data_IF_349337877708
#
_entry.id   IF_349337877708
#
_cell.length_a   1.000
_cell.length_b   1.000
_cell.length_c   1.000
_cell.angle_alpha   90.00
_cell.angle_beta   90.00
_cell.angle_gamma   90.00
#
_symmetry.space_group_name_H-M   'P 1'
#
loop_
_entity.id
_entity.type
_entity.pdbx_description
1 polymer ?
#
# COMPACT_ATOMS: atom_id res chain seq x y z
N UNK A 1 -23.04 -20.60 12.69
CA UNK A 1 -22.36 -20.74 11.83
C UNK A 1 -21.01 -19.34 11.79
N UNK A 2 -21.60 -18.01 12.02
CA UNK A 2 -20.67 -17.42 12.45
C UNK A 2 -19.63 -17.15 13.74
N UNK A 3 -20.29 -17.64 14.67
CA UNK A 3 -19.77 -18.06 15.66
C UNK A 3 -18.50 -18.95 16.00
N UNK A 4 -18.68 -19.97 15.47
CA UNK A 4 -17.15 -20.74 15.05
C UNK A 4 -16.58 -21.25 13.83
N UNK A 5 -16.95 -19.27 13.17
CA UNK A 5 -15.53 -19.01 12.38
C UNK A 5 -14.71 -18.18 13.03
N UNK A 6 -15.79 -17.84 13.76
CA UNK A 6 -14.64 -16.02 14.73
C UNK A 6 -13.62 -17.53 15.91
N UNK A 7 -14.20 -18.44 16.51
CA UNK A 7 -13.61 -19.26 17.23
C UNK A 7 -12.39 -20.29 17.17
N UNK A 8 -12.89 -20.41 15.23
CA UNK A 8 -11.50 -20.95 14.47
C UNK A 8 -10.44 -20.35 13.96
N UNK A 9 -10.73 -18.63 13.98
CA UNK A 9 -9.86 -18.16 13.52
C UNK A 9 -8.92 -17.14 14.96
N UNK A 10 -9.55 -17.34 16.06
CA UNK A 10 -8.50 -17.05 17.27
C UNK A 10 -7.95 -18.01 17.71
N UNK A 11 -7.83 -19.37 17.44
CA UNK A 11 -7.05 -20.40 17.38
C UNK A 11 -6.20 -20.20 16.52
N UNK A 12 -6.16 -20.11 15.08
CA UNK A 12 -5.08 -20.05 14.25
C UNK A 12 -3.67 -20.13 14.67
N UNK A 13 -2.68 -20.48 14.42
CA UNK A 13 -1.27 -19.93 14.52
C UNK A 13 -0.85 -18.94 13.40
N UNK A 14 0.31 -18.30 13.70
CA UNK A 14 0.13 -17.25 13.20
C UNK A 14 0.78 -17.62 11.47
N UNK A 15 1.06 -19.05 10.98
CA UNK A 15 1.39 -20.14 10.02
C UNK A 15 0.46 -19.95 9.15
N UNK A 16 -0.89 -20.58 10.11
CA UNK A 16 -2.08 -20.79 9.38
C UNK A 16 -3.04 -19.54 9.18
N UNK A 17 -2.37 -18.42 10.22
CA UNK A 17 -3.08 -16.91 9.36
C UNK A 17 -2.53 -16.74 8.26
N UNK A 18 -1.26 -16.44 8.08
CA UNK A 18 -0.38 -15.55 7.62
C UNK A 18 -0.81 -16.77 5.86
N UNK A 19 -0.85 -18.03 5.95
CA UNK A 19 -1.20 -18.85 4.63
C UNK A 19 -2.81 -18.46 4.00
N UNK A 20 -3.65 -19.31 5.02
CA UNK A 20 -5.20 -17.86 4.66
C UNK A 20 -5.11 -16.54 4.25
N UNK A 21 -4.51 -15.81 5.06
CA UNK A 21 -4.20 -14.26 4.28
C UNK A 21 -3.82 -14.32 3.08
N UNK A 22 -2.76 -15.02 2.70
CA UNK A 22 -1.99 -15.06 1.36
C UNK A 22 -3.38 -15.49 0.47
N UNK A 23 -3.78 -16.90 0.61
CA UNK A 23 -4.82 -17.61 -0.16
C UNK A 23 -5.60 -16.60 -0.36
N UNK A 24 -6.45 -15.89 0.31
CA UNK A 24 -7.21 -14.60 0.09
C UNK A 24 -6.79 -13.84 -0.91
N UNK A 25 -5.87 -13.12 -0.50
CA UNK A 25 -4.96 -12.17 -1.20
C UNK A 25 -5.07 -12.45 -2.40
N UNK A 26 -4.48 -13.70 -2.88
CA UNK A 26 -4.28 -14.27 -4.37
C UNK A 26 -5.76 -14.64 -4.96
N UNK A 27 -6.90 -14.79 -4.25
CA UNK A 27 -8.37 -14.37 -4.74
C UNK A 27 -8.76 -13.63 -5.16
N UNK A 28 -8.17 -12.24 -4.03
CA UNK A 28 -8.46 -11.15 -4.69
C UNK A 28 -8.33 -10.86 -5.82
N UNK A 29 -6.73 -10.62 -5.87
CA UNK A 29 -6.27 -10.36 -7.30
C UNK A 29 -6.52 -11.44 -8.62
N UNK A 30 -7.05 -12.43 -8.61
CA UNK A 30 -7.24 -12.64 -9.43
C UNK A 30 -8.74 -12.67 -10.17
N UNK A 31 -9.84 -12.20 -9.33
CA UNK A 31 -10.97 -11.33 -9.29
C UNK A 31 -11.04 -10.15 -9.48
N UNK A 32 -9.76 -9.59 -9.11
CA UNK A 32 -9.36 -7.86 -10.05
C UNK A 32 -8.83 -7.56 -11.12
N UNK A 33 -8.49 -8.76 -11.70
CA UNK A 33 -7.14 -8.76 -13.29
C UNK A 33 -9.11 -9.12 -13.70
N UNK A 34 -9.69 -10.25 -13.34
CA UNK A 34 -10.94 -10.36 -14.23
C UNK A 34 -11.95 -9.16 -14.75
N UNK A 35 -11.84 -8.01 -13.24
CA UNK A 35 -12.41 -7.42 -14.10
C UNK A 35 -13.21 -6.60 -14.69
N UNK A 36 -14.82 -6.27 -15.48
CA UNK A 36 -14.50 -5.25 -16.51
C UNK A 36 -14.08 -3.72 -16.12
N UNK A 37 -13.94 -2.66 -16.87
CA UNK A 37 -13.87 -1.29 -16.70
C UNK A 37 -14.85 -0.73 -16.10
N UNK A 38 -15.97 -1.18 -16.40
CA UNK A 38 -17.26 -0.93 -15.38
C UNK A 38 -17.36 -1.30 -14.17
N UNK A 39 -17.42 -2.41 -13.53
CA UNK A 39 -17.30 -3.15 -12.61
C UNK A 39 -15.83 -2.63 -11.93
N UNK A 40 -14.58 -2.30 -12.71
CA UNK A 40 -13.98 -1.67 -11.74
C UNK A 40 -14.39 -0.04 -11.46
N UNK A 41 -14.76 0.73 -11.96
CA UNK A 41 -14.94 1.88 -11.70
C UNK A 41 -16.42 1.84 -10.81
N UNK A 42 -17.17 1.36 -11.08
CA UNK A 42 -18.30 0.85 -10.26
C UNK A 42 -17.65 0.68 -8.35
N UNK A 43 -16.58 -0.24 -8.18
CA UNK A 43 -15.41 -0.58 -7.27
C UNK A 43 -15.05 0.95 -6.61
N UNK A 44 -14.33 1.31 -7.61
CA UNK A 44 -14.04 2.01 -7.31
C UNK A 44 -14.30 3.82 -6.56
N UNK A 45 -15.78 4.05 -7.21
CA UNK A 45 -16.88 5.29 -7.08
C UNK A 45 -17.22 4.80 -5.18
N UNK A 46 -17.84 2.96 -4.77
CA UNK A 46 -18.17 2.82 -3.85
C UNK A 46 -16.98 3.02 -2.75
N UNK A 47 -15.39 2.58 -2.85
CA UNK A 47 -14.25 3.10 -2.31
C UNK A 47 -13.99 4.47 -1.80
N UNK A 48 -13.81 5.60 -2.58
CA UNK A 48 -14.08 6.56 -2.47
C UNK A 48 -15.15 7.24 -1.98
N UNK A 49 -16.60 7.04 -2.04
CA UNK A 49 -17.51 7.51 -0.85
C UNK A 49 -17.37 6.51 0.24
N UNK A 50 -16.66 5.75 0.66
CA UNK A 50 -16.94 5.08 1.46
C UNK A 50 -15.20 5.54 2.38
N UNK A 51 -13.84 6.39 1.82
CA UNK A 51 -13.40 7.25 2.24
C UNK A 51 -13.45 8.17 2.68
N UNK A 52 -14.49 9.19 1.66
CA UNK A 52 -15.00 10.21 2.39
C UNK A 52 -15.88 10.32 3.76
N UNK A 53 -16.72 9.30 3.62
CA UNK A 53 -17.44 9.07 5.20
C UNK A 53 -16.74 9.28 6.10
N UNK A 54 -15.50 8.05 6.05
CA UNK A 54 -14.50 7.65 7.14
C UNK A 54 -14.01 9.14 7.33
N UNK A 55 -13.65 9.93 6.13
CA UNK A 55 -12.80 11.56 6.64
C UNK A 55 -13.80 12.23 7.32
N UNK A 56 -14.81 12.64 7.32
CA UNK A 56 -16.20 13.04 7.64
C UNK A 56 -16.22 12.65 9.03
N UNK A 57 -16.76 11.46 9.26
CA UNK A 57 -16.62 11.24 10.69
C UNK A 57 -15.59 10.94 11.32
N UNK A 58 -14.26 11.28 11.51
CA UNK A 58 -12.79 11.37 11.54
C UNK A 58 -12.50 12.38 12.32
N UNK A 59 -12.31 12.41 13.70
CA UNK A 59 -11.60 13.15 15.05
C UNK A 59 -10.48 14.37 14.73
N UNK A 60 -9.99 15.05 15.13
CA UNK A 60 -9.50 16.07 15.08
C UNK A 60 -7.97 15.91 15.27
N UNK A 61 -7.50 14.84 15.78
CA UNK A 61 -6.77 13.77 15.79
C UNK A 61 -6.47 12.65 15.10
N UNK A 62 -7.22 11.67 14.39
CA UNK A 62 -7.38 10.77 13.65
C UNK A 62 -6.98 11.57 11.94
N UNK A 63 -7.47 12.76 12.04
CA UNK A 63 -7.05 13.75 10.69
C UNK A 63 -5.74 14.19 10.76
N UNK A 64 -4.74 14.66 11.62
CA UNK A 64 -3.60 15.11 12.12
C UNK A 64 -3.03 13.97 11.83
N UNK A 65 -3.25 12.72 13.03
CA UNK A 65 -2.34 11.41 12.43
C UNK A 65 -2.12 11.08 10.81
N UNK A 66 -3.37 11.35 10.46
CA UNK A 66 -3.20 10.80 8.80
C UNK A 66 -2.67 11.59 8.28
N UNK A 67 -2.27 13.35 8.03
CA UNK A 67 -1.75 13.89 7.38
C UNK A 67 -0.43 13.80 7.88
N UNK A 68 0.21 13.85 9.19
CA UNK A 68 1.51 13.47 9.66
C UNK A 68 2.09 12.48 9.01
N UNK A 69 1.28 11.31 8.33
CA UNK A 69 1.49 10.08 8.23
C UNK A 69 2.15 10.35 6.75
N UNK A 70 0.96 11.12 6.06
CA UNK A 70 1.20 11.40 3.97
C UNK A 70 2.65 12.70 4.32
N UNK A 71 2.90 13.42 5.40
CA UNK A 71 4.11 14.14 5.29
C UNK A 71 5.35 13.57 5.47
N UNK A 72 5.11 12.32 6.06
CA UNK A 72 6.32 11.14 6.88
C UNK A 72 6.29 10.79 5.35
N UNK A 73 5.48 10.25 5.25
CA UNK A 73 5.77 8.98 3.18
C UNK A 73 6.19 10.26 2.32
N UNK A 74 6.13 11.49 2.03
CA UNK A 74 6.09 12.54 1.26
C UNK A 74 7.89 12.80 1.58
N UNK A 75 8.24 12.80 2.23
CA UNK A 75 9.29 13.34 2.97
C UNK A 75 10.06 11.68 2.98
N UNK A 76 10.03 10.69 2.84
CA UNK A 76 10.82 9.32 2.49
C UNK A 76 10.63 9.62 1.40
N UNK A 77 9.89 9.81 0.51
CA UNK A 77 9.82 9.92 -1.26
C UNK A 77 10.53 10.48 -1.65
N UNK A 78 10.98 11.89 -1.16
CA UNK A 78 11.68 13.18 -1.87
C UNK A 78 12.85 12.42 -1.25
N UNK A 79 13.53 11.71 0.10
CA UNK A 79 14.64 11.77 -0.08
C UNK A 79 14.93 10.43 -1.17
N UNK A 80 14.40 9.55 -1.43
CA UNK A 80 14.76 8.44 -2.23
C UNK A 80 15.37 8.38 -3.60
N UNK A 81 14.20 9.80 -4.32
CA UNK A 81 14.38 10.34 -5.22
C UNK A 81 15.72 11.06 -5.53
N UNK A 82 16.25 12.14 -4.21
CA UNK A 82 17.32 12.66 -4.52
C UNK A 82 18.97 11.62 -4.19
N UNK A 83 18.75 10.48 -3.24
CA UNK A 83 19.75 9.27 -3.32
C UNK A 83 20.26 8.50 -4.72
N UNK A 84 18.62 8.25 -5.00
CA UNK A 84 18.81 7.87 -6.57
C UNK A 84 19.58 9.25 -7.69
N UNK A 85 19.46 9.83 -7.26
CA UNK A 85 19.89 11.19 -8.50
C UNK A 85 21.72 10.84 -8.18
N UNK A 86 21.63 11.06 -6.35
CA UNK A 86 22.60 11.47 -6.09
C UNK A 86 24.10 9.85 -6.59
N UNK A 87 23.45 8.76 -6.58
CA UNK A 87 23.89 7.39 -7.02
C UNK A 87 24.79 7.70 -8.20
N UNK A 88 23.46 8.01 -9.32
CA UNK A 88 23.99 8.05 -11.05
C UNK A 88 24.86 9.05 -11.13
N UNK A 89 24.90 10.16 -10.29
CA UNK A 89 25.83 11.08 -10.20
C UNK A 89 27.14 10.86 -9.82
N UNK A 90 27.35 9.95 -9.08
CA UNK A 90 28.68 9.70 -8.41
C UNK A 90 29.08 8.82 -9.48
N UNK A 91 28.08 7.17 -10.12
CA UNK A 91 28.65 6.76 -11.27
C UNK A 91 29.01 7.29 -12.70
N UNK A 92 28.04 8.07 -12.99
CA UNK A 92 28.68 8.64 -14.42
C UNK A 92 30.31 9.44 -14.14
N UNK A 93 30.53 10.16 -12.85
CA UNK A 93 31.42 10.70 -12.79
C UNK A 93 32.88 9.88 -12.76
N UNK A 94 32.36 8.58 -11.84
CA UNK A 94 34.07 7.65 -12.46
C UNK A 94 33.90 6.68 -13.73
N UNK A 95 33.21 6.69 -14.08
CA UNK A 95 32.69 5.70 -15.79
C UNK A 95 33.45 7.16 -16.97
N UNK A 96 33.08 8.03 -16.60
CA UNK A 96 33.54 9.47 -17.24
C UNK A 96 35.44 9.81 -17.14
N UNK A 97 35.73 9.09 -16.11
CA UNK A 97 37.26 8.94 -15.44
C UNK A 97 37.42 8.02 -16.20
N UNK A 98 37.35 6.59 -16.03
CA UNK A 98 37.78 5.69 -16.58
C UNK A 98 38.05 5.86 -18.37
N UNK A 99 36.87 6.19 -19.14
CA UNK A 99 37.21 6.50 -20.29
C UNK A 99 38.58 7.80 -20.57
N UNK A 100 38.19 8.49 -19.70
CA UNK A 100 39.63 9.30 -20.66
C UNK A 100 40.84 9.01 -19.99
N UNK A 101 40.99 8.00 -19.22
CA UNK A 101 42.93 7.63 -18.88
C UNK A 101 42.97 6.31 -20.03
#
# INVERSE_FOLDING_TARGET
MAQRGQDRRAEETEEQRNSRLTDMAQREQERRAEETEEQRNRRLVVMGQRSQERRAEGTDEQRNSRLSAMLRHARVRRLNVIEGQNHHQIQTFYADRIVMN
#
